data_IF_793256048717
#
_entry.id   IF_793256048717
#
_cell.length_a   1.000
_cell.length_b   1.000
_cell.length_c   1.000
_cell.angle_alpha   90.00
_cell.angle_beta   90.00
_cell.angle_gamma   90.00
#
_symmetry.space_group_name_H-M   'P 1'
#
loop_
_entity.id
_entity.type
_entity.pdbx_description
1 polymer ?
#
# COMPACT_ATOMS: atom_id res chain seq x y z
N UNK A 1 -10.87 -11.50 -40.86
CA UNK A 1 -9.66 -11.61 -40.13
C UNK A 1 -8.90 -10.37 -39.53
N UNK A 2 -8.99 -9.03 -40.32
CA UNK A 2 -8.71 -7.83 -39.42
C UNK A 2 -9.51 -7.51 -38.85
N UNK A 3 -10.85 -7.46 -38.85
CA UNK A 3 -11.57 -6.58 -37.27
C UNK A 3 -11.74 -7.63 -36.47
N UNK A 4 -11.19 -8.86 -35.85
CA UNK A 4 -11.24 -9.81 -34.71
C UNK A 4 -9.68 -9.51 -34.11
N UNK A 5 -8.47 -9.19 -35.18
CA UNK A 5 -7.28 -8.44 -34.71
C UNK A 5 -7.69 -6.92 -33.93
N UNK A 6 -8.27 -6.10 -34.62
CA UNK A 6 -8.31 -4.61 -34.08
C UNK A 6 -9.33 -4.69 -32.62
N UNK A 7 -10.30 -5.79 -32.66
CA UNK A 7 -10.64 -6.09 -31.61
C UNK A 7 -10.05 -6.36 -30.53
N UNK A 8 -8.96 -7.46 -30.59
CA UNK A 8 -8.39 -7.95 -29.38
C UNK A 8 -7.04 -6.73 -28.86
N UNK A 9 -7.14 -6.07 -29.70
CA UNK A 9 -5.52 -4.71 -29.37
C UNK A 9 -6.93 -4.04 -28.72
N UNK A 10 -8.13 -3.52 -28.73
CA UNK A 10 -9.01 -2.57 -28.22
C UNK A 10 -9.00 -3.47 -26.55
N UNK A 11 -9.65 -4.47 -26.74
CA UNK A 11 -9.89 -5.32 -24.94
C UNK A 11 -8.67 -5.01 -24.39
N UNK A 12 -7.35 -5.33 -25.07
CA UNK A 12 -5.95 -5.28 -23.89
C UNK A 12 -5.95 -3.81 -23.87
N UNK A 13 -5.84 -3.07 -23.97
CA UNK A 13 -5.86 -1.56 -23.62
C UNK A 13 -6.80 -1.28 -22.47
N UNK A 14 -7.69 -2.20 -22.37
CA UNK A 14 -8.64 -1.64 -21.29
C UNK A 14 -8.96 -2.19 -20.12
N UNK A 15 -8.37 -3.41 -20.46
CA UNK A 15 -7.53 -4.54 -19.12
C UNK A 15 -6.34 -3.98 -18.50
N UNK A 16 -5.53 -3.04 -19.37
CA UNK A 16 -3.95 -2.11 -18.64
C UNK A 16 -4.81 -0.71 -17.99
N UNK A 17 -5.66 -0.16 -18.67
CA UNK A 17 -6.63 0.54 -17.82
C UNK A 17 -7.01 0.92 -16.65
N UNK A 18 -7.38 -0.54 -16.18
CA UNK A 18 -8.39 -1.16 -14.97
C UNK A 18 -7.64 -1.17 -13.89
N UNK A 19 -6.11 -1.53 -13.91
CA UNK A 19 -5.59 -1.56 -12.71
C UNK A 19 -4.64 0.20 -12.45
N UNK A 20 -5.24 0.72 -13.13
CA UNK A 20 -4.78 2.22 -12.70
C UNK A 20 -5.26 2.83 -11.13
N UNK A 21 -4.59 2.19 -9.83
CA UNK A 21 -5.19 3.13 -8.62
C UNK A 21 -5.15 4.66 -8.95
N UNK A 22 -6.12 5.41 -7.94
CA UNK A 22 -6.90 6.43 -8.04
C UNK A 22 -5.62 7.17 -6.80
N UNK A 23 -5.36 8.82 -7.57
CA UNK A 23 -4.05 9.35 -7.20
C UNK A 23 -4.53 8.97 -5.51
N UNK A 24 -4.37 8.59 -4.54
CA UNK A 24 -4.20 8.53 -2.98
C UNK A 24 -3.75 9.84 -2.85
N UNK A 25 -4.53 10.78 -2.55
CA UNK A 25 -3.97 11.93 -2.26
C UNK A 25 -4.19 11.72 -0.47
N UNK A 26 -2.99 11.42 0.56
CA UNK A 26 -3.28 11.60 1.48
C UNK A 26 -2.62 13.03 2.36
N UNK A 27 -3.96 13.27 3.05
CA UNK A 27 -4.15 14.32 3.69
C UNK A 27 -3.15 14.32 4.94
N UNK A 28 -2.34 15.42 5.05
CA UNK A 28 -1.14 14.52 6.00
C UNK A 28 -1.45 15.63 6.98
N UNK A 29 -1.51 15.50 8.37
CA UNK A 29 -1.97 16.09 9.62
C UNK A 29 -0.67 15.55 10.33
N UNK A 30 0.66 17.16 10.43
CA UNK A 30 1.61 17.00 10.64
C UNK A 30 1.77 17.31 12.07
N UNK A 31 1.03 17.28 12.50
CA UNK A 31 0.79 17.93 14.19
C UNK A 31 1.23 17.25 15.20
N UNK A 32 1.01 15.68 14.17
CA UNK A 32 0.57 14.48 15.39
C UNK A 32 2.36 13.60 15.62
N UNK A 33 2.69 12.91 15.73
CA UNK A 33 3.76 11.54 15.51
C UNK A 33 2.81 10.49 15.49
N UNK A 34 3.12 9.75 13.93
CA UNK A 34 2.23 8.52 13.89
C UNK A 34 2.48 7.41 14.49
N UNK A 35 3.20 7.16 15.65
CA UNK A 35 2.75 6.77 16.76
C UNK A 35 1.76 6.44 17.66
N UNK A 36 1.31 7.89 17.64
CA UNK A 36 -0.29 8.19 17.81
C UNK A 36 -0.70 7.52 17.42
N UNK A 37 -1.04 7.17 16.84
CA UNK A 37 -1.94 6.21 15.66
C UNK A 37 -3.17 6.62 15.41
N UNK A 38 -4.56 5.60 14.94
CA UNK A 38 -5.49 6.39 15.02
C UNK A 38 -6.51 6.08 15.82
N UNK A 39 -7.41 6.37 16.41
CA UNK A 39 -8.67 6.32 17.24
C UNK A 39 -9.48 5.14 16.45
N UNK A 40 -9.49 4.96 15.16
CA UNK A 40 -10.59 4.24 14.27
C UNK A 40 -9.57 2.51 14.66
N UNK A 41 -10.33 1.79 15.38
CA UNK A 41 -9.59 0.33 15.67
C UNK A 41 -9.61 -0.35 14.32
N UNK A 42 -10.39 0.32 13.24
CA UNK A 42 -10.33 -0.88 12.15
C UNK A 42 -8.90 -0.39 11.26
N UNK A 43 -8.14 0.07 11.96
CA UNK A 43 -6.80 0.52 10.62
C UNK A 43 -5.80 0.25 11.78
N UNK A 44 -5.99 -0.49 12.77
CA UNK A 44 -4.83 -0.77 14.11
C UNK A 44 -4.52 -1.90 14.07
N UNK A 45 -3.14 -3.23 14.15
CA UNK A 45 -3.28 -4.11 14.18
C UNK A 45 -3.76 -4.36 15.85
N UNK A 46 -3.93 -5.83 15.97
CA UNK A 46 -4.79 -6.05 17.31
C UNK A 46 -4.04 -6.07 18.53
N UNK A 47 -2.37 -6.80 17.74
CA UNK A 47 -1.14 -6.13 19.24
C UNK A 47 -0.68 -5.03 19.40
N UNK A 48 -1.08 -4.00 18.83
CA UNK A 48 -0.19 -2.63 18.90
C UNK A 48 -1.13 -1.98 19.74
N UNK A 49 -0.30 -1.47 20.42
CA UNK A 49 -0.91 -0.06 21.55
C UNK A 49 -1.09 1.20 20.75
N UNK A 50 -1.81 2.14 20.93
CA UNK A 50 -1.55 3.69 20.31
C UNK A 50 -0.59 4.71 21.42
N UNK A 51 0.29 5.27 20.90
CA UNK A 51 1.54 5.63 21.75
C UNK A 51 2.81 5.28 22.00
N UNK A 52 2.71 3.80 21.52
CA UNK A 52 4.07 2.63 22.15
C UNK A 52 4.75 3.03 20.64
N UNK A 53 5.74 3.99 20.73
CA UNK A 53 6.71 4.32 19.37
C UNK A 53 7.65 3.33 19.32
N UNK A 54 7.68 2.44 20.12
CA UNK A 54 9.00 1.37 20.06
C UNK A 54 8.89 0.57 19.40
N UNK A 55 7.52 -0.03 19.83
CA UNK A 55 6.33 -1.23 19.05
C UNK A 55 6.07 -0.98 17.93
N UNK A 56 5.75 0.38 17.43
CA UNK A 56 4.99 1.01 16.02
C UNK A 56 6.61 1.10 14.85
N UNK A 57 7.89 1.44 15.45
CA UNK A 57 8.91 1.69 15.00
C UNK A 57 9.57 -0.53 14.92
N UNK A 58 9.62 -1.13 15.65
CA UNK A 58 9.56 -2.35 15.06
C UNK A 58 8.45 -3.14 14.15
N UNK A 59 7.67 -2.86 14.09
CA UNK A 59 6.56 -3.37 13.62
C UNK A 59 7.15 -2.94 11.58
N UNK A 60 7.36 -1.27 11.59
CA UNK A 60 7.76 -1.37 10.34
C UNK A 60 9.42 -0.80 9.75
N UNK A 61 9.97 -1.61 10.33
CA UNK A 61 11.29 -2.27 10.43
C UNK A 61 11.16 -3.67 9.98
N UNK A 62 10.14 -4.30 10.35
CA UNK A 62 9.94 -5.82 10.30
C UNK A 62 8.98 -5.63 8.91
N UNK A 63 8.13 -4.95 8.75
CA UNK A 63 7.77 -4.93 7.35
C UNK A 63 8.60 -4.44 6.35
N UNK A 64 9.75 -3.80 6.86
CA UNK A 64 10.23 -2.66 5.24
C UNK A 64 11.39 -4.30 4.86
N UNK A 65 11.78 -5.38 5.57
CA UNK A 65 12.28 -6.23 5.51
C UNK A 65 11.90 -7.45 4.53
N UNK A 66 10.34 -7.17 4.39
CA UNK A 66 9.58 -8.29 3.46
C UNK A 66 8.85 -7.75 2.32
N UNK A 67 9.48 -5.82 2.05
CA UNK A 67 8.87 -5.48 0.76
C UNK A 67 10.62 -4.81 0.45
N UNK A 68 11.40 -5.34 1.03
CA UNK A 68 12.92 -4.74 0.12
C UNK A 68 13.07 -5.87 -0.96
N UNK A 69 13.17 -5.36 -2.19
CA UNK A 69 13.04 -6.03 -3.13
C UNK A 69 14.82 -6.62 -3.74
N UNK A 70 15.58 -5.78 -2.71
CA UNK A 70 17.29 -5.88 -2.53
C UNK A 70 17.69 -7.13 -1.61
N UNK A 71 16.44 -7.92 -0.75
CA UNK A 71 16.72 -8.77 0.19
C UNK A 71 16.90 -9.97 -0.92
N UNK A 72 17.72 -10.70 -1.48
CA UNK A 72 17.68 -11.59 -2.00
C UNK A 72 17.58 -12.73 -1.16
N UNK A 73 16.07 -13.71 -1.31
CA UNK A 73 15.80 -14.95 -0.64
C UNK A 73 17.26 -16.00 -0.74
N UNK A 74 17.71 -16.53 0.52
CA UNK A 74 19.19 -17.11 -0.12
C UNK A 74 18.47 -18.50 -0.98
#
# INVERSE_FOLDING_TARGET
MISIRYGTVLFALTLLGACGDRPQALGFKGDESASAGTLNTSFKSSDWKAGDKASWEQALRARAQNQNDYVKTP
#
